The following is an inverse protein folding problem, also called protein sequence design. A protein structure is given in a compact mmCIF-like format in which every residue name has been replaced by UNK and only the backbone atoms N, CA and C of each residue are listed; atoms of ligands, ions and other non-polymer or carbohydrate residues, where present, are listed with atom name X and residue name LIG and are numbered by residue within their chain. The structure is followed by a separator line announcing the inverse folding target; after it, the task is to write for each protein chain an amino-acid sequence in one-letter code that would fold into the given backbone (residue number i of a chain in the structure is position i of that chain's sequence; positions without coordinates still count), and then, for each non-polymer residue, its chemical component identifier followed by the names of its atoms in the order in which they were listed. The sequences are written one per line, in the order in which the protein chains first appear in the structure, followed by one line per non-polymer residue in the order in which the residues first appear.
data_IF_454324937825
#
_entry.id   IF_454324937825
#
_cell.length_a   1.000
_cell.length_b   1.000
_cell.length_c   1.000
_cell.angle_alpha   90.00
_cell.angle_beta   90.00
_cell.angle_gamma   90.00
#
_symmetry.space_group_name_H-M   'P 1'
#
loop_
_entity.id
_entity.type
_entity.pdbx_description
1 polymer ?
#
# COMPACT_ATOMS: atom_id res chain seq x y z
N UNK A 1 22.28 -11.49 7.05
CA UNK A 1 21.07 -12.11 5.65
C UNK A 1 19.62 -11.39 6.94
N UNK A 2 19.22 -10.32 6.49
CA UNK A 2 17.58 -9.66 7.45
C UNK A 2 17.21 -9.96 7.15
N UNK A 3 16.23 -10.16 7.87
CA UNK A 3 14.65 -10.93 7.73
C UNK A 3 14.12 -9.90 6.67
N UNK A 4 13.46 -10.40 5.95
CA UNK A 4 12.65 -9.18 4.54
C UNK A 4 11.57 -8.66 5.87
N UNK A 5 11.51 -7.24 5.70
CA UNK A 5 9.88 -6.76 6.40
C UNK A 5 8.75 -6.80 5.65
N UNK A 6 7.65 -7.53 5.92
CA UNK A 6 6.47 -7.39 5.90
C UNK A 6 5.47 -5.71 5.53
N UNK A 7 5.62 -5.03 4.93
CA UNK A 7 5.01 -4.13 4.94
C UNK A 7 3.71 -3.98 4.15
N UNK A 8 3.05 -4.61 3.76
CA UNK A 8 1.51 -4.65 2.87
C UNK A 8 0.96 -5.44 3.91
N UNK A 9 0.12 -6.04 3.04
CA UNK A 9 -1.24 -7.16 3.84
C UNK A 9 0.17 -8.36 4.38
N UNK A 10 0.68 -8.75 3.88
CA UNK A 10 1.47 -9.84 4.37
C UNK A 10 2.20 -9.85 6.02
N UNK A 11 1.64 -8.68 6.38
CA UNK A 11 2.15 -8.60 7.66
C UNK A 11 0.73 -8.45 8.90
N UNK A 12 -0.55 -8.61 7.97
CA UNK A 12 -1.60 -8.99 9.13
C UNK A 12 -1.42 -10.24 9.66
N UNK A 13 -2.25 -10.60 10.33
CA UNK A 13 -2.03 -11.70 11.29
C UNK A 13 -3.84 -12.55 11.33
N UNK A 14 -3.71 -13.36 10.98
CA UNK A 14 -5.45 -14.31 10.55
C UNK A 14 -6.37 -12.95 11.96
N UNK A 15 -7.44 -12.99 11.29
CA UNK A 15 -8.21 -12.36 12.06
C UNK A 15 -8.57 -10.65 11.93
N UNK A 16 -7.29 -9.88 11.67
CA UNK A 16 -7.20 -8.88 11.19
C UNK A 16 -7.94 -8.53 10.10
N UNK A 17 -8.39 -7.19 10.13
CA UNK A 17 -9.56 -6.80 8.95
C UNK A 17 -9.78 -5.55 8.42
N UNK A 18 -9.84 -4.84 7.70
CA UNK A 18 -10.20 -3.60 7.30
C UNK A 18 -10.89 -2.62 6.60
N UNK A 19 -11.19 -1.41 7.26
CA UNK A 19 -12.72 -0.70 7.04
C UNK A 19 -12.31 0.44 6.59
N UNK A 20 -12.93 0.36 5.27
CA UNK A 20 -12.52 1.75 4.68
C UNK A 20 -13.75 2.42 4.96
N UNK A 21 -13.19 4.10 5.42
CA UNK A 21 -14.32 5.32 5.51
C UNK A 21 -15.19 5.47 4.11
N UNK A 22 -15.78 6.18 4.28
CA UNK A 22 -17.25 6.46 3.26
C UNK A 22 -16.72 7.35 2.38
N UNK A 23 -15.92 8.38 2.25
CA UNK A 23 -14.92 8.99 1.46
C UNK A 23 -13.93 8.44 0.72
N UNK A 24 -13.56 7.08 0.99
CA UNK A 24 -12.33 6.61 0.96
C UNK A 24 -10.82 7.17 0.89
N UNK A 25 -10.73 8.10 1.71
CA UNK A 25 -9.29 8.91 1.79
C UNK A 25 -8.83 7.81 3.30
N UNK A 26 -9.51 6.81 3.89
CA UNK A 26 -8.58 6.46 4.84
C UNK A 26 -9.59 5.46 5.04
N UNK A 27 -8.58 4.46 5.42
CA UNK A 27 -8.96 2.70 6.01
C UNK A 27 -8.68 2.16 7.75
N UNK A 28 -9.25 2.26 8.33
CA UNK A 28 -9.25 1.42 9.63
C UNK A 28 -8.70 -0.22 9.79
N UNK A 29 -7.59 -0.15 9.87
CA UNK A 29 -7.50 -1.86 10.35
C UNK A 29 -7.11 -2.26 11.84
N UNK A 30 -7.90 -3.32 11.93
CA UNK A 30 -8.31 -3.71 13.04
C UNK A 30 -7.42 -5.31 13.37
N UNK A 31 -7.36 -5.41 14.65
CA UNK A 31 -6.88 -7.01 14.82
C UNK A 31 -8.17 -7.84 15.47
N UNK A 32 -7.70 -9.17 15.91
CA UNK A 32 -8.58 -9.88 15.45
C UNK A 32 -10.07 -9.86 16.65
N UNK A 33 -9.77 -8.82 18.20
CA UNK A 33 -10.16 -8.40 18.51
C UNK A 33 -11.28 -7.33 18.61
N UNK A 34 -11.17 -6.66 17.58
CA UNK A 34 -11.77 -5.11 16.86
C UNK A 34 -11.08 -3.91 18.06
N UNK A 35 -9.95 -4.08 17.88
CA UNK A 35 -9.24 -3.25 18.55
C UNK A 35 -8.48 -2.82 17.15
N UNK A 36 -8.45 -1.22 17.04
CA UNK A 36 -7.54 -0.47 16.04
C UNK A 36 -5.99 -0.33 16.35
N UNK A 37 -5.59 -1.50 15.39
CA UNK A 37 -4.07 -1.46 15.05
C UNK A 37 -3.12 -0.40 14.11
N UNK A 38 -3.69 0.07 13.01
CA UNK A 38 -3.51 0.61 11.98
C UNK A 38 -4.83 1.48 11.73
N UNK A 39 -3.85 3.02 11.11
CA UNK A 39 -4.63 3.52 9.90
C UNK A 39 -4.06 3.80 8.77
N UNK A 40 -4.40 3.10 7.10
CA UNK A 40 -4.05 3.29 5.87
C UNK A 40 -4.70 4.86 5.18
N UNK A 41 -3.82 6.33 5.27
CA UNK A 41 -4.24 7.24 4.57
C UNK A 41 -4.17 6.83 2.98
N UNK A 42 -5.30 7.19 2.42
CA UNK A 42 -5.39 7.39 1.03
C UNK A 42 -5.41 8.69 0.33
N UNK A 43 -3.87 9.02 -0.49
CA UNK A 43 -3.85 10.65 -0.74
C UNK A 43 -3.42 10.40 -2.04
N UNK A 44 -4.45 11.01 -2.97
CA UNK A 44 -4.16 11.04 -4.57
C UNK A 44 -3.91 12.00 -5.15
N UNK A 45 -3.00 11.34 -5.87
CA UNK A 45 -1.89 12.51 -6.55
C UNK A 45 -2.63 13.52 -7.86
N UNK A 46 -3.52 13.01 -8.00
CA UNK A 46 -4.08 13.98 -9.15
C UNK A 46 -3.47 13.16 -11.03
N UNK A 47 -2.38 12.05 -10.70
CA UNK A 47 -2.03 11.30 -12.02
C UNK A 47 -3.06 10.08 -12.14
N UNK A 48 -3.17 9.84 -13.26
CA UNK A 48 -3.64 8.65 -13.71
C UNK A 48 -2.84 7.35 -14.22
N UNK A 49 -2.98 5.93 -13.95
CA UNK A 49 -2.46 4.90 -14.69
C UNK A 49 -3.08 4.18 -15.49
N UNK A 50 -4.09 4.74 -16.98
CA UNK A 50 -5.07 4.20 -17.77
C UNK A 50 -6.12 5.00 -16.72
N UNK A 51 -7.30 4.35 -16.87
CA UNK A 51 -8.52 4.93 -16.35
C UNK A 51 -7.98 4.96 -14.54
N UNK A 52 -7.35 4.24 -13.75
CA UNK A 52 -7.19 4.10 -12.52
C UNK A 52 -6.27 5.05 -11.99
N UNK A 53 -6.41 6.14 -10.70
CA UNK A 53 -6.02 7.23 -10.09
C UNK A 53 -4.52 6.87 -9.16
N UNK A 54 -3.49 7.20 -9.55
CA UNK A 54 -2.56 6.92 -8.72
C UNK A 54 -2.79 7.41 -7.32
N UNK A 55 -2.12 6.51 -6.59
CA UNK A 55 -2.74 6.78 -4.97
C UNK A 55 -1.46 6.27 -4.43
N UNK A 56 -1.07 7.54 -3.31
CA UNK A 56 -0.44 7.05 -2.20
C UNK A 56 -0.70 6.94 -0.75
N UNK A 57 0.13 5.87 -0.04
CA UNK A 57 -0.47 5.62 1.11
C UNK A 57 0.42 5.72 1.79
N UNK A 58 -0.30 5.99 3.19
CA UNK A 58 0.75 6.36 4.71
C UNK A 58 0.19 5.27 5.17
N UNK A 59 0.99 4.60 6.06
CA UNK A 59 0.35 3.75 6.89
C UNK A 59 0.39 3.82 8.52
N UNK A 60 0.11 4.57 9.43
CA UNK A 60 0.41 4.70 10.98
C UNK A 60 -0.30 3.42 11.84
N UNK A 61 0.83 3.35 12.75
CA UNK A 61 -0.06 2.69 14.38
C UNK A 61 -1.32 3.18 14.67
N UNK A 62 -2.12 2.77 15.59
CA UNK A 62 -3.09 3.57 16.35
C UNK A 62 -2.27 4.61 17.34
N UNK A 63 -1.28 4.78 17.54
CA UNK A 63 -0.95 5.51 18.30
C UNK A 63 -0.15 6.53 17.32
N UNK A 64 -0.32 6.72 15.83
CA UNK A 64 0.26 7.92 15.24
C UNK A 64 1.72 7.63 14.70
N UNK A 65 2.68 6.61 15.04
CA UNK A 65 3.66 6.11 15.07
C UNK A 65 3.78 5.91 13.38
N UNK A 66 4.59 6.23 12.16
CA UNK A 66 4.53 5.74 10.82
C UNK A 66 5.12 4.67 10.93
N UNK A 67 4.78 3.49 10.32
CA UNK A 67 4.85 2.25 9.79
C UNK A 67 5.52 2.04 8.37
N UNK A 68 5.39 2.32 7.04
CA UNK A 68 5.53 3.04 6.02
C UNK A 68 4.65 3.71 4.88
N UNK A 69 4.98 3.89 4.13
CA UNK A 69 4.47 4.86 2.92
C UNK A 69 4.61 3.87 1.94
N UNK A 70 3.62 3.87 0.92
CA UNK A 70 3.34 3.37 -0.85
C UNK A 70 3.42 4.66 -1.63
N UNK A 71 4.59 4.51 -2.33
CA UNK A 71 4.57 5.37 -3.32
C UNK A 71 4.10 5.34 -4.63
N UNK A 72 3.43 5.61 -5.39
CA UNK A 72 2.96 5.15 -6.68
C UNK A 72 3.77 6.07 -7.91
N UNK A 73 3.84 5.47 -8.84
CA UNK A 73 4.65 6.15 -9.47
C UNK A 73 4.04 5.36 -11.09
N UNK A 74 3.91 6.25 -12.13
CA UNK A 74 3.62 6.05 -13.16
C UNK A 74 4.92 5.82 -14.12
N UNK A 75 5.04 4.32 -14.99
CA UNK A 75 5.72 3.55 -15.68
C UNK A 75 5.34 4.09 -16.92
N UNK A 76 4.38 3.54 -17.59
CA UNK A 76 3.73 3.67 -18.92
C UNK A 76 1.88 4.23 -18.34
N UNK A 77 1.22 4.19 -19.77
CA UNK A 77 -0.30 4.41 -19.76
C UNK A 77 -0.76 2.98 -18.87
N UNK A 78 0.00 2.15 -18.95
CA UNK A 78 -0.74 0.65 -18.98
C UNK A 78 0.12 0.26 -17.58
N UNK A 79 0.84 0.36 -17.22
CA UNK A 79 1.82 -0.13 -15.75
C UNK A 79 2.45 1.10 -14.59
N UNK A 80 2.40 1.01 -13.58
CA UNK A 80 3.05 1.87 -12.24
C UNK A 80 3.45 0.72 -11.73
N UNK A 81 4.28 1.50 -10.91
CA UNK A 81 5.00 0.88 -9.59
C UNK A 81 4.31 1.89 -8.55
N UNK A 82 4.66 0.63 -7.50
CA UNK A 82 4.19 0.91 -6.05
C UNK A 82 5.81 0.92 -5.08
N UNK A 83 6.39 2.00 -4.65
CA UNK A 83 7.82 1.76 -4.05
C UNK A 83 7.27 1.60 -2.23
N UNK A 84 7.28 1.13 -1.74
CA UNK A 84 7.25 0.39 -0.36
C UNK A 84 8.20 0.61 0.42
N UNK A 85 8.25 1.36 1.39
CA UNK A 85 8.79 2.41 2.06
C UNK A 85 8.68 2.32 3.49
N UNK A 86 9.49 2.13 4.01
CA UNK A 86 9.34 1.49 5.73
C UNK A 86 9.65 2.90 6.47
N UNK A 87 9.39 3.04 7.95
CA UNK A 87 9.14 3.84 8.58
C UNK A 87 10.65 4.89 8.48
N UNK A 88 11.75 4.30 7.89
CA UNK A 88 13.02 5.15 8.47
C UNK A 88 13.06 5.79 7.01
N UNK A 89 12.22 5.33 6.01
CA UNK A 89 12.45 6.14 4.39
C UNK A 89 13.23 5.39 3.92
N UNK A 90 13.59 3.72 4.03
CA UNK A 90 14.41 3.22 3.19
C UNK A 90 13.09 2.04 2.17
N UNK A 91 13.55 2.22 1.03
CA UNK A 91 12.97 1.75 0.08
C UNK A 91 13.20 -0.36 0.30
N UNK A 92 12.21 -0.62 0.63
CA UNK A 92 11.88 -2.51 0.59
C UNK A 92 11.73 -3.04 0.18
N UNK A 93 10.61 -2.83 -1.17
CA UNK A 93 9.54 -3.55 -2.17
C UNK A 93 9.37 -2.53 -2.86
N UNK A 94 9.55 -2.79 -3.95
CA UNK A 94 8.85 -2.26 -5.72
C UNK A 94 7.91 -3.33 -6.20
N UNK A 95 6.39 -3.07 -5.92
CA UNK A 95 5.11 -3.48 -6.76
C UNK A 95 4.83 -3.68 -7.61
N UNK A 96 5.41 -3.82 -8.84
CA UNK A 96 4.78 -3.94 -10.42
C UNK A 96 3.82 -4.08 -10.78
N UNK A 97 2.70 -2.96 -11.44
CA UNK A 97 1.72 -3.55 -11.68
C UNK A 97 2.04 -2.95 -13.57
N UNK A 98 0.84 -3.97 -13.71
CA UNK A 98 0.79 -4.26 -15.38
C UNK A 98 -0.18 -4.37 -15.60
N UNK A 99 -1.18 -4.01 -17.09
CA UNK A 99 -1.73 -4.59 -17.60
C UNK A 99 -3.28 -3.50 -16.53
N UNK A 100 -3.08 -2.29 -16.30
CA UNK A 100 -4.29 -1.88 -15.83
C UNK A 100 -5.34 -1.46 -16.32
N UNK A 101 -5.04 -1.76 -17.96
CA UNK A 101 -6.03 -0.99 -18.73
C UNK A 101 -7.15 -1.93 -19.10
N UNK A 102 -6.75 -3.51 -18.95
CA UNK A 102 -7.46 -4.46 -18.62
C UNK A 102 -8.81 -4.56 -17.65
N UNK A 103 -8.84 -3.62 -16.52
CA UNK A 103 -9.02 -3.67 -15.41
C UNK A 103 -8.91 -4.71 -14.40
N UNK A 104 -9.57 -5.48 -13.04
CA UNK A 104 -9.11 -6.13 -12.41
C UNK A 104 -9.16 -7.79 -12.84
N UNK A 105 -8.28 -8.33 -12.89
CA UNK A 105 -7.25 -8.66 -11.79
C UNK A 105 -5.97 -7.88 -12.34
N UNK A 106 -5.22 -7.06 -12.07
CA UNK A 106 -4.15 -6.21 -12.71
C UNK A 106 -2.74 -7.37 -12.47
N UNK A 107 -1.83 -7.43 -13.17
CA UNK A 107 -0.76 -8.26 -13.08
C UNK A 107 0.07 -7.57 -12.25
N UNK A 108 0.61 -8.22 -11.31
CA UNK A 108 1.64 -7.93 -9.77
C UNK A 108 2.56 -8.87 -9.58
N UNK A 109 4.05 -8.01 -10.02
CA UNK A 109 5.14 -8.51 -9.56
C UNK A 109 6.01 -7.75 -8.58
N UNK A 110 6.47 -8.67 -7.72
CA UNK A 110 7.53 -8.04 -6.31
C UNK A 110 8.94 -8.14 -6.64
N UNK A 111 9.69 -6.56 -6.45
CA UNK A 111 11.10 -7.12 -6.57
C UNK A 111 11.26 -6.31 -5.10
N UNK A 112 12.00 -7.14 -4.67
CA UNK A 112 12.82 -7.11 -3.17
C UNK A 112 13.94 -6.39 -2.80
N UNK A 113 14.10 -5.16 -2.41
CA UNK A 113 15.57 -4.57 -2.30
C UNK A 113 16.27 -5.32 -1.32
N UNK A 114 17.48 -5.35 -1.37
CA UNK A 114 18.33 -5.88 -0.25
C UNK A 114 19.66 -4.89 0.18
#
# INVERSE_FOLDING_TARGET
MGKRKALGQDRWQPGWHKVLADDGTLANIYDADDRLVEVEYYEFTGEHCGSEPLVNVRIETADGKLVGRHESHRISETACDIHVIDAEGTLQLILHHSDIDRGEPVTIREEWID
#
